data_IF_193947899747
#
_entry.id   IF_193947899747
#
_cell.length_a   1.000
_cell.length_b   1.000
_cell.length_c   1.000
_cell.angle_alpha   90.00
_cell.angle_beta   90.00
_cell.angle_gamma   90.00
#
_symmetry.space_group_name_H-M   'P 1'
#
loop_
_entity.id
_entity.type
_entity.pdbx_description
1 polymer ?
#
# COMPACT_ATOMS: atom_id res chain seq x y z
N UNK A 1 -71.13 22.42 -9.35
CA UNK A 1 -69.99 21.56 -9.24
C UNK A 1 -68.82 21.96 -9.42
N UNK A 2 -68.30 21.97 -8.04
CA UNK A 2 -66.97 22.97 -7.78
C UNK A 2 -65.61 21.49 -7.78
N UNK A 3 -64.98 21.54 -8.61
CA UNK A 3 -64.15 21.01 -9.12
C UNK A 3 -62.49 21.39 -7.85
N UNK A 4 -62.41 20.72 -6.65
CA UNK A 4 -61.51 20.96 -5.78
C UNK A 4 -60.07 20.31 -6.71
N UNK A 5 -59.37 21.02 -7.21
CA UNK A 5 -57.81 20.39 -8.13
C UNK A 5 -56.71 20.37 -6.43
N UNK A 6 -56.39 19.07 -5.94
CA UNK A 6 -55.50 19.01 -5.20
C UNK A 6 -54.53 19.20 -5.43
N UNK A 7 -53.28 19.78 -4.55
CA UNK A 7 -52.04 19.95 -4.79
C UNK A 7 -51.63 19.07 -4.31
N UNK A 8 -50.72 18.43 -4.47
CA UNK A 8 -49.57 17.28 -4.30
C UNK A 8 -48.38 18.03 -4.02
N UNK A 9 -47.95 18.14 -2.78
CA UNK A 9 -46.81 18.92 -1.95
C UNK A 9 -45.60 18.25 -2.65
N UNK A 10 -44.88 19.19 -3.35
CA UNK A 10 -43.53 19.25 -3.54
C UNK A 10 -42.68 18.02 -2.65
N UNK A 11 -42.23 16.96 -3.31
CA UNK A 11 -41.20 16.14 -2.37
C UNK A 11 -39.73 17.15 -2.31
N UNK A 12 -39.73 17.50 -1.20
CA UNK A 12 -38.39 18.87 -0.13
C UNK A 12 -37.07 17.85 -0.58
N UNK A 13 -36.66 17.75 -1.90
CA UNK A 13 -35.60 17.54 -1.81
C UNK A 13 -34.15 17.61 -0.73
N UNK A 14 -33.42 16.62 -0.03
CA UNK A 14 -33.26 16.86 1.21
C UNK A 14 -31.99 17.94 0.75
N UNK A 15 -31.20 18.89 1.80
CA UNK A 15 -30.51 19.79 1.22
C UNK A 15 -29.13 18.83 0.95
N UNK A 16 -28.25 19.34 0.66
CA UNK A 16 -26.81 18.34 0.08
C UNK A 16 -26.15 18.38 1.80
N UNK A 17 -26.09 17.38 2.17
CA UNK A 17 -25.30 16.97 3.16
C UNK A 17 -24.17 17.31 3.19
N UNK A 18 -23.01 18.20 3.94
CA UNK A 18 -21.94 18.71 4.28
C UNK A 18 -20.88 17.28 4.23
N UNK A 19 -20.11 17.58 4.07
CA UNK A 19 -19.09 16.57 4.89
C UNK A 19 -18.55 17.11 6.02
N UNK A 20 -18.42 15.57 6.89
CA UNK A 20 -18.68 16.01 8.19
C UNK A 20 -16.98 14.75 9.02
N UNK A 21 -16.80 14.92 10.34
CA UNK A 21 -16.44 13.67 10.78
C UNK A 21 -16.80 12.99 11.14
N UNK A 22 -16.97 11.76 11.59
CA UNK A 22 -17.99 10.81 11.83
C UNK A 22 -17.52 10.22 12.80
N UNK A 23 -18.27 9.74 14.18
CA UNK A 23 -17.39 8.99 15.09
C UNK A 23 -17.55 7.28 14.73
N UNK A 24 -17.33 6.77 13.49
CA UNK A 24 -17.55 5.85 12.88
C UNK A 24 -16.24 5.03 13.06
N UNK A 25 -16.14 3.76 12.71
CA UNK A 25 -15.06 3.05 11.95
C UNK A 25 -15.38 2.42 10.79
N UNK A 26 -14.77 2.38 9.60
CA UNK A 26 -14.97 1.61 8.64
C UNK A 26 -13.94 0.15 8.69
N UNK A 27 -14.67 -0.81 8.43
CA UNK A 27 -13.91 -2.46 8.37
C UNK A 27 -13.77 -2.62 6.88
N UNK A 28 -12.88 -3.70 6.64
CA UNK A 28 -12.59 -3.71 5.08
C UNK A 28 -11.90 -4.41 5.11
N UNK A 29 -11.78 -5.05 3.80
CA UNK A 29 -10.63 -6.47 3.65
C UNK A 29 -9.36 -6.36 3.57
N UNK A 30 -8.64 -4.91 3.13
CA UNK A 30 -7.36 -4.53 3.33
C UNK A 30 -6.85 -4.49 2.17
N UNK A 31 -7.83 -4.76 0.69
CA UNK A 31 -7.46 -5.01 -0.53
C UNK A 31 -7.61 -3.33 -1.29
N UNK A 32 -6.50 -3.25 -1.80
CA UNK A 32 -6.99 -1.94 -2.66
C UNK A 32 -8.13 -1.52 -3.60
N UNK A 33 -9.07 -2.86 -3.75
CA UNK A 33 -10.37 -2.48 -4.36
C UNK A 33 -11.36 -2.53 -2.96
N UNK A 34 -11.19 -2.78 -1.86
CA UNK A 34 -11.71 -2.67 -0.46
C UNK A 34 -12.20 -1.31 -0.02
N UNK A 35 -10.33 -0.78 -0.29
CA UNK A 35 -9.97 1.04 0.24
C UNK A 35 -10.96 1.49 -0.77
N UNK A 36 -11.00 1.78 -2.11
CA UNK A 36 -12.09 2.57 -2.93
C UNK A 36 -13.32 2.21 -2.78
N UNK A 37 -13.72 1.24 -2.47
CA UNK A 37 -15.39 0.96 -1.57
C UNK A 37 -15.49 1.59 -0.67
N UNK A 38 -14.54 1.95 0.24
CA UNK A 38 -14.53 3.20 1.61
C UNK A 38 -14.59 4.59 1.02
N UNK A 39 -13.82 4.49 0.30
CA UNK A 39 -13.65 5.84 -0.69
C UNK A 39 -15.23 6.54 -1.27
N UNK A 40 -15.52 5.38 -1.80
CA UNK A 40 -17.27 5.45 -2.69
C UNK A 40 -17.99 5.93 -1.52
N UNK A 41 -18.22 4.83 -0.44
CA UNK A 41 -19.36 5.18 0.67
C UNK A 41 -19.29 6.38 1.49
N UNK A 42 -17.61 6.77 1.37
CA UNK A 42 -17.64 8.14 2.52
C UNK A 42 -17.81 9.18 1.72
N UNK A 43 -17.80 9.33 0.38
CA UNK A 43 -18.33 10.08 -0.58
C UNK A 43 -20.11 10.34 -0.69
N UNK A 44 -20.69 9.22 -0.40
CA UNK A 44 -21.75 8.46 -0.54
C UNK A 44 -22.94 9.20 0.74
N UNK A 45 -21.76 9.14 1.70
CA UNK A 45 -22.31 9.12 2.76
C UNK A 45 -22.36 10.65 3.25
N UNK A 46 -21.36 11.41 2.54
CA UNK A 46 -20.60 12.63 3.35
C UNK A 46 -19.93 12.79 4.49
N UNK A 47 -19.25 11.67 4.72
CA UNK A 47 -18.81 11.42 6.14
C UNK A 47 -17.13 11.29 5.64
N UNK A 48 -16.53 11.55 6.57
CA UNK A 48 -15.05 11.04 6.94
C UNK A 48 -15.21 10.11 8.38
N UNK A 49 -14.58 8.77 8.48
CA UNK A 49 -14.82 8.38 9.69
C UNK A 49 -13.69 8.10 10.58
N UNK A 50 -13.85 8.29 11.80
CA UNK A 50 -12.61 8.26 12.73
C UNK A 50 -11.60 7.22 12.20
N UNK A 51 -11.49 6.09 11.75
CA UNK A 51 -10.91 5.18 11.22
C UNK A 51 -11.21 4.19 10.25
N UNK A 52 -9.99 3.72 9.78
CA UNK A 52 -10.47 2.40 8.94
C UNK A 52 -9.44 1.27 9.16
N UNK A 53 -9.95 0.33 9.03
CA UNK A 53 -9.39 -0.65 9.82
C UNK A 53 -9.31 -2.25 9.17
N UNK A 54 -8.26 -3.06 8.72
CA UNK A 54 -8.45 -4.20 8.56
C UNK A 54 -8.87 -4.98 9.34
N UNK A 55 -9.03 -6.66 9.30
CA UNK A 55 -9.49 -7.52 10.58
C UNK A 55 -7.98 -7.62 11.43
N UNK A 56 -7.16 -7.78 10.69
CA UNK A 56 -5.73 -7.70 11.32
C UNK A 56 -5.81 -6.57 12.46
N UNK A 57 -5.81 -5.70 11.86
CA UNK A 57 -5.70 -4.22 12.89
C UNK A 57 -7.21 -3.66 14.02
N UNK A 58 -7.58 -4.89 13.99
CA UNK A 58 -9.23 -4.35 14.45
C UNK A 58 -8.55 -4.31 15.58
N UNK A 59 -8.78 -3.24 16.92
CA UNK A 59 -8.79 -2.97 17.82
C UNK A 59 -10.24 -2.23 18.69
N UNK A 60 -10.32 -2.57 20.09
CA UNK A 60 -10.91 -2.46 20.89
C UNK A 60 -11.60 -1.11 20.66
N UNK A 61 -12.93 -0.75 20.35
CA UNK A 61 -13.37 0.84 20.39
C UNK A 61 -15.14 0.51 20.62
N UNK A 62 -15.20 1.70 20.93
CA UNK A 62 -16.52 2.76 21.60
C UNK A 62 -17.41 3.11 20.14
N UNK A 63 -16.55 3.20 19.02
CA UNK A 63 -17.08 3.50 18.14
C UNK A 63 -18.10 2.24 17.28
N UNK A 64 -19.40 2.99 16.47
CA UNK A 64 -19.78 2.05 15.82
C UNK A 64 -19.05 1.28 14.16
N UNK A 65 -18.90 0.39 14.14
CA UNK A 65 -18.31 -0.34 13.30
C UNK A 65 -19.21 -1.07 11.56
N UNK A 66 -18.94 -0.35 10.84
CA UNK A 66 -19.89 -0.44 9.23
C UNK A 66 -18.69 -0.98 8.57
N UNK A 67 -18.85 -2.27 8.26
CA UNK A 67 -18.13 -3.53 7.13
C UNK A 67 -18.70 -2.43 6.24
N UNK A 68 -17.72 -2.67 5.19
CA UNK A 68 -17.02 -2.12 4.10
C UNK A 68 -17.11 -3.38 3.01
N UNK A 69 -17.98 -4.07 2.35
CA UNK A 69 -17.53 -4.89 1.15
C UNK A 69 -16.94 -4.35 0.25
N UNK A 70 -16.00 -5.03 -0.16
CA UNK A 70 -15.67 -4.81 -1.58
C UNK A 70 -16.31 -5.48 -3.21
N UNK A 71 -16.40 -4.36 -3.58
CA UNK A 71 -17.23 -4.38 -5.23
C UNK A 71 -16.66 -3.96 -6.07
N UNK A 72 -16.13 -5.14 -7.04
CA UNK A 72 -15.58 -4.51 -8.53
C UNK A 72 -16.20 -3.19 -8.93
N UNK A 73 -17.07 -3.32 -9.43
CA UNK A 73 -17.63 -1.80 -10.33
C UNK A 73 -17.75 -0.73 -9.71
N UNK A 74 -17.87 -0.92 -8.01
CA UNK A 74 -17.88 0.49 -7.02
C UNK A 74 -16.25 1.15 -7.41
N UNK A 75 -15.51 0.22 -6.91
CA UNK A 75 -13.92 0.06 -7.17
C UNK A 75 -13.19 0.77 -8.36
N UNK A 76 -14.14 0.05 -9.61
CA UNK A 76 -13.19 0.54 -10.74
C UNK A 76 -14.19 2.37 -11.12
N UNK A 77 -15.37 2.33 -10.89
CA UNK A 77 -15.18 3.52 -11.03
C UNK A 77 -15.24 4.47 -10.39
N UNK A 78 -14.40 4.32 -9.31
CA UNK A 78 -14.09 5.08 -8.28
C UNK A 78 -12.57 5.13 -8.80
N UNK A 79 -11.73 4.34 -9.03
CA UNK A 79 -11.01 4.15 -9.96
C UNK A 79 -10.25 5.33 -11.17
N UNK A 80 -11.64 5.03 -11.94
CA UNK A 80 -11.27 5.42 -13.74
C UNK A 80 -11.74 6.95 -13.24
N UNK A 81 -12.03 7.03 -11.96
CA UNK A 81 -12.50 8.72 -11.69
C UNK A 81 -11.11 9.58 -11.36
N UNK A 82 -10.12 8.70 -10.98
CA UNK A 82 -8.56 9.52 -10.93
C UNK A 82 -8.06 10.44 -11.73
N UNK A 83 -7.86 9.27 -12.98
CA UNK A 83 -7.04 9.83 -14.47
C UNK A 83 -7.83 10.92 -14.59
N UNK A 84 -9.70 10.52 -14.86
CA UNK A 84 -10.36 12.10 -15.11
C UNK A 84 -10.25 13.09 -15.10
N UNK A 85 -10.44 13.21 -13.11
CA UNK A 85 -10.64 14.36 -12.52
C UNK A 85 -9.77 14.91 -11.82
N UNK A 86 -8.73 14.24 -11.24
CA UNK A 86 -7.23 14.26 -10.88
C UNK A 86 -6.16 14.41 -11.26
N UNK A 87 -6.19 13.57 -12.13
CA UNK A 87 -4.71 13.65 -13.13
C UNK A 87 -3.91 12.39 -13.05
N UNK A 88 -2.95 12.27 -13.92
CA UNK A 88 -1.90 10.84 -13.14
C UNK A 88 -1.18 11.05 -11.74
N UNK A 89 -0.59 12.52 -11.90
CA UNK A 89 0.09 12.56 -10.95
C UNK A 89 -0.85 12.22 -9.71
N UNK A 90 -2.07 12.27 -9.34
CA UNK A 90 -2.80 11.91 -8.01
C UNK A 90 -2.73 10.26 -8.01
N UNK A 91 -3.52 9.64 -9.57
CA UNK A 91 -3.72 8.31 -9.41
C UNK A 91 -1.88 8.00 -8.80
N UNK A 92 -0.65 8.18 -9.44
CA UNK A 92 0.54 7.73 -8.67
C UNK A 92 0.68 7.57 -7.62
N UNK A 93 0.43 9.01 -7.01
CA UNK A 93 1.01 9.34 -5.62
C UNK A 93 -0.14 7.86 -4.89
N UNK A 94 -1.86 7.92 -5.13
CA UNK A 94 -2.32 6.86 -4.24
C UNK A 94 -2.20 5.60 -4.28
N UNK A 95 -1.99 5.54 -5.17
CA UNK A 95 -2.23 3.82 -5.90
C UNK A 95 -0.51 3.54 -4.86
N UNK A 96 0.72 4.46 -4.85
CA UNK A 96 1.93 4.26 -4.07
C UNK A 96 1.79 3.92 -2.97
N UNK A 97 1.11 5.51 -2.48
CA UNK A 97 1.14 5.40 -1.03
C UNK A 97 -0.29 4.59 -0.43
N UNK A 98 -0.61 3.18 -0.80
CA UNK A 98 -1.17 2.58 -0.51
C UNK A 98 -0.89 1.14 -0.10
N UNK A 99 0.74 1.03 -0.61
CA UNK A 99 2.04 0.35 -0.30
C UNK A 99 2.44 0.85 1.39
N UNK A 100 1.78 1.70 1.92
CA UNK A 100 2.87 2.67 3.05
C UNK A 100 2.02 1.43 3.73
N UNK A 101 3.50 1.12 5.19
CA UNK A 101 3.10 -0.03 6.05
C UNK A 101 2.66 0.97 7.38
N UNK A 102 2.22 2.21 6.90
CA UNK A 102 1.62 3.19 8.05
C UNK A 102 0.09 3.18 8.47
N UNK A 103 -0.01 2.44 10.23
CA UNK A 103 -1.09 2.71 10.25
C UNK A 103 -2.40 3.59 9.77
N UNK A 104 -2.59 4.65 9.49
CA UNK A 104 -2.99 5.64 9.71
C UNK A 104 -3.20 5.70 7.68
N UNK A 105 -2.65 5.37 7.01
CA UNK A 105 -2.58 5.23 5.79
C UNK A 105 -4.05 5.66 4.98
N UNK A 106 -4.62 4.89 5.20
CA UNK A 106 -6.09 4.74 4.77
C UNK A 106 -6.67 6.40 4.37
N UNK A 107 -6.88 6.20 5.96
CA UNK A 107 -7.86 7.33 6.49
C UNK A 107 -7.11 8.86 5.77
N UNK A 108 -5.64 9.44 5.83
CA UNK A 108 -4.49 10.06 5.13
C UNK A 108 -5.03 9.99 3.71
N UNK A 109 -5.34 8.77 3.19
CA UNK A 109 -5.16 8.86 1.46
C UNK A 109 -7.05 9.22 0.81
N UNK A 110 -8.21 8.75 2.09
CA UNK A 110 -9.33 9.20 1.93
C UNK A 110 -9.46 10.98 2.14
N UNK A 111 -8.77 11.48 3.12
CA UNK A 111 -8.60 13.00 3.41
C UNK A 111 -8.19 13.57 2.61
N UNK A 112 -6.60 13.27 1.66
CA UNK A 112 -6.44 14.11 0.52
C UNK A 112 -7.51 13.70 -0.77
N UNK A 113 -8.21 12.82 -1.07
CA UNK A 113 -8.96 12.54 -1.89
C UNK A 113 -9.87 13.49 -1.92
N UNK A 114 -10.50 13.44 -0.73
CA UNK A 114 -11.91 14.58 -0.47
C UNK A 114 -11.44 16.23 -1.07
N UNK A 115 -9.92 16.45 -0.51
CA UNK A 115 -9.66 17.46 -0.91
C UNK A 115 -8.93 17.76 -2.64
N UNK A 116 -8.23 16.48 -3.09
CA UNK A 116 -8.60 16.39 -4.36
C UNK A 116 -9.23 16.58 -5.26
N UNK A 117 -10.69 15.72 -4.91
CA UNK A 117 -12.17 16.32 -5.51
C UNK A 117 -12.64 17.55 -4.96
N UNK A 118 -12.44 18.40 -4.29
CA UNK A 118 -12.73 19.68 -4.12
C UNK A 118 -12.23 21.24 -4.83
N UNK A 119 -10.89 20.57 -4.98
CA UNK A 119 -9.84 21.31 -5.36
C UNK A 119 -9.27 21.19 -7.08
N UNK A 120 -9.42 19.94 -7.60
CA UNK A 120 -9.34 19.41 -8.90
C UNK A 120 -7.42 18.80 -8.88
N UNK A 121 -7.05 18.65 -10.32
CA UNK A 121 -5.85 18.43 -10.86
C UNK A 121 -4.97 19.60 -10.07
N UNK A 122 -4.00 19.21 -9.60
CA UNK A 122 -2.98 19.71 -9.17
C UNK A 122 -2.76 20.22 -7.47
N UNK A 123 -3.84 19.54 -7.20
CA UNK A 123 -3.79 19.29 -5.29
C UNK A 123 -2.64 18.99 -4.91
N UNK A 124 -2.43 17.48 -5.35
CA UNK A 124 -1.13 16.81 -4.82
C UNK A 124 -0.04 17.76 -4.95
N UNK A 125 0.40 19.13 -5.68
CA UNK A 125 1.62 20.14 -5.43
C UNK A 125 1.43 20.96 -4.65
N UNK A 126 0.19 20.51 -3.64
CA UNK A 126 -0.06 21.79 -2.26
C UNK A 126 1.06 21.18 -1.17
N UNK A 127 2.13 20.22 -1.43
CA UNK A 127 3.04 20.03 -0.08
C UNK A 127 3.00 20.80 1.39
N UNK A 128 2.37 21.81 1.55
CA UNK A 128 2.36 22.65 2.45
C UNK A 128 1.01 22.39 3.20
N UNK A 129 -0.10 22.10 2.26
CA UNK A 129 -1.04 21.45 2.81
C UNK A 129 -1.39 20.22 3.82
N UNK A 130 -1.89 20.39 5.06
CA UNK A 130 -2.06 19.25 6.30
C UNK A 130 -2.59 17.52 5.77
N UNK A 131 -3.53 17.78 4.60
CA UNK A 131 -3.82 16.37 3.72
C UNK A 131 -2.92 16.05 2.66
N UNK A 132 -2.01 17.03 2.42
CA UNK A 132 -1.06 16.41 1.37
C UNK A 132 0.27 16.01 1.85
N UNK A 133 0.97 16.86 2.78
CA UNK A 133 2.22 16.57 3.42
C UNK A 133 2.70 15.45 3.53
N UNK A 134 1.27 14.63 4.46
CA UNK A 134 1.88 12.90 4.76
C UNK A 134 1.89 12.47 4.28
N UNK A 135 1.37 12.40 2.42
CA UNK A 135 1.32 11.65 1.34
C UNK A 135 2.84 11.59 1.15
N UNK A 136 3.47 12.75 1.20
CA UNK A 136 5.04 12.83 0.46
C UNK A 136 6.11 12.49 1.62
N UNK A 137 5.73 12.65 2.87
CA UNK A 137 6.26 11.69 4.11
C UNK A 137 6.29 10.47 3.17
N UNK A 138 4.85 9.68 3.81
CA UNK A 138 4.77 8.09 2.85
C UNK A 138 5.66 7.82 1.36
N UNK A 139 5.30 8.29 0.90
CA UNK A 139 6.21 8.80 -0.58
C UNK A 139 7.94 8.07 -0.39
N UNK A 140 8.23 9.26 0.57
CA UNK A 140 9.78 9.61 0.79
C UNK A 140 10.01 7.94 1.40
N UNK A 141 9.55 7.65 2.14
CA UNK A 141 9.54 6.04 3.11
C UNK A 141 9.58 5.07 2.25
N UNK A 142 8.83 5.09 1.07
CA UNK A 142 8.47 4.03 0.28
C UNK A 142 9.69 3.68 -0.87
N UNK A 143 10.32 5.22 -1.15
CA UNK A 143 11.28 5.40 -1.93
C UNK A 143 12.46 4.59 -1.62
N UNK A 144 12.55 5.39 -0.23
CA UNK A 144 14.17 5.20 0.55
C UNK A 144 14.10 3.58 0.62
N UNK A 145 13.11 2.99 1.09
CA UNK A 145 12.89 1.83 1.27
C UNK A 145 13.11 0.83 0.11
N UNK A 146 12.86 1.14 -0.97
CA UNK A 146 12.15 0.56 -2.17
C UNK A 146 14.33 0.65 -3.11
N UNK A 147 14.82 2.13 -3.17
CA UNK A 147 16.05 1.89 -3.17
C UNK A 147 17.29 1.20 -2.45
N UNK A 148 16.66 1.22 -0.94
CA UNK A 148 17.44 0.39 -0.07
C UNK A 148 17.73 -1.18 -0.07
N UNK A 149 16.79 -1.72 -0.61
CA UNK A 149 16.30 -3.38 -0.99
C UNK A 149 16.86 -3.38 -2.39
N UNK A 150 16.61 -2.84 -3.81
CA UNK A 150 17.22 -2.64 -5.00
C UNK A 150 18.78 -2.66 -4.49
N UNK A 151 19.58 -2.27 -3.39
CA UNK A 151 21.03 -2.16 -3.45
C UNK A 151 21.56 -3.44 -2.49
N UNK A 152 20.48 -3.72 -1.81
CA UNK A 152 21.45 -4.78 -0.47
C UNK A 152 20.41 -5.87 -0.58
N UNK A 153 19.60 -6.12 -1.28
CA UNK A 153 18.69 -7.82 -1.37
C UNK A 153 20.41 -8.15 -1.75
N UNK A 154 20.49 -9.77 -1.03
CA UNK A 154 21.05 -11.15 -0.97
C UNK A 154 20.38 -12.22 -1.42
N UNK A 155 20.53 -12.84 -2.76
CA UNK A 155 20.15 -13.95 -2.92
C UNK A 155 20.70 -15.13 -2.77
N UNK A 156 20.54 -16.39 -2.33
CA UNK A 156 20.93 -17.47 -1.76
C UNK A 156 20.50 -18.55 -3.47
N UNK A 157 21.18 -19.64 -3.45
CA UNK A 157 20.93 -20.54 -4.50
C UNK A 157 20.36 -21.65 -3.80
N UNK A 158 19.43 -21.93 -4.38
CA UNK A 158 18.97 -22.99 -4.49
C UNK A 158 18.24 -24.02 -5.55
N UNK A 159 19.25 -24.92 -5.34
CA UNK A 159 19.40 -26.06 -6.83
C UNK A 159 18.45 -25.31 -8.00
N UNK A 160 19.43 -24.23 -8.19
CA UNK A 160 19.12 -23.68 -9.66
C UNK A 160 18.30 -22.42 -9.55
N UNK A 161 18.09 -22.10 -8.61
CA UNK A 161 16.78 -20.97 -8.40
C UNK A 161 16.89 -19.84 -6.95
N UNK A 162 17.34 -18.78 -7.39
CA UNK A 162 17.55 -17.42 -6.67
C UNK A 162 16.66 -17.20 -6.06
N UNK A 163 16.29 -17.51 -4.30
CA UNK A 163 15.97 -17.00 -3.07
C UNK A 163 16.36 -16.04 -2.34
N UNK A 164 15.70 -15.17 -1.95
CA UNK A 164 15.78 -14.14 -1.16
C UNK A 164 14.77 -13.82 -0.02
N UNK A 165 14.57 -13.45 1.57
CA UNK A 165 13.82 -13.23 1.95
C UNK A 165 14.38 -11.78 2.48
N UNK A 166 13.14 -11.22 2.63
CA UNK A 166 13.04 -9.89 3.15
C UNK A 166 12.19 -9.20 4.05
N UNK A 167 12.22 -8.31 4.83
CA UNK A 167 11.55 -7.87 6.00
C UNK A 167 11.45 -6.09 5.91
N UNK A 168 10.52 -5.22 4.61
CA UNK A 168 10.19 -4.57 4.58
C UNK A 168 9.04 -3.69 5.45
N UNK A 169 9.55 -2.85 5.96
CA UNK A 169 8.33 -2.03 6.91
C UNK A 169 7.00 -1.31 5.81
N UNK A 170 7.17 -1.00 4.39
CA UNK A 170 6.24 -0.97 3.36
C UNK A 170 5.85 -2.27 2.56
N UNK A 171 4.71 -2.22 1.91
CA UNK A 171 4.50 -3.38 1.02
C UNK A 171 5.28 -3.17 -0.41
N UNK A 172 6.77 -3.60 -0.15
CA UNK A 172 7.60 -2.58 -1.19
C UNK A 172 7.94 -4.35 -2.79
N UNK A 173 7.14 -5.09 -2.46
CA UNK A 173 7.83 -5.94 -3.32
C UNK A 173 7.05 -5.86 -4.84
N UNK A 174 5.97 -4.99 -5.02
CA UNK A 174 4.97 -5.31 -6.43
C UNK A 174 6.29 -3.43 -7.15
N UNK A 175 7.10 -2.95 -5.97
CA UNK A 175 7.95 -2.10 -6.85
C UNK A 175 9.44 -2.59 -6.91
N UNK A 176 9.54 -3.52 -6.33
CA UNK A 176 10.99 -3.92 -6.26
C UNK A 176 10.59 -4.85 -7.98
N UNK A 177 9.59 -5.38 -8.42
CA UNK A 177 9.29 -6.30 -9.81
C UNK A 177 10.21 -5.77 -10.81
N UNK A 178 10.23 -4.54 -10.71
CA UNK A 178 10.81 -4.05 -12.28
C UNK A 178 12.10 -4.43 -12.39
N UNK A 179 12.88 -3.96 -10.91
CA UNK A 179 14.31 -3.73 -11.01
C UNK A 179 15.16 -5.41 -10.80
N UNK A 180 14.55 -6.04 -10.67
CA UNK A 180 14.75 -7.29 -10.43
C UNK A 180 14.95 -8.24 -11.25
N UNK A 181 13.40 -7.95 -12.28
CA UNK A 181 12.97 -8.99 -13.44
C UNK A 181 14.60 -8.30 -14.68
N UNK A 182 14.89 -6.65 -14.42
CA UNK A 182 15.46 -6.58 -15.28
C UNK A 182 17.20 -6.55 -15.40
N UNK A 183 17.57 -6.93 -13.80
CA UNK A 183 18.35 -7.38 -13.34
C UNK A 183 19.39 -8.86 -13.64
N UNK A 184 18.48 -9.78 -13.22
CA UNK A 184 18.20 -10.94 -14.00
C UNK A 184 17.51 -11.62 -14.61
N UNK A 185 17.38 -11.28 -16.40
CA UNK A 185 16.04 -11.73 -17.11
C UNK A 185 16.02 -12.94 -17.35
N UNK A 186 17.58 -13.88 -17.35
CA UNK A 186 17.46 -15.11 -17.51
C UNK A 186 17.57 -16.57 -16.62
N UNK A 187 17.65 -15.90 -15.02
CA UNK A 187 17.23 -16.39 -13.70
C UNK A 187 16.18 -16.75 -13.24
N UNK A 188 16.00 -17.68 -12.81
CA UNK A 188 15.17 -18.19 -12.22
C UNK A 188 14.80 -17.67 -10.50
N UNK A 189 14.05 -16.46 -10.07
CA UNK A 189 14.09 -16.16 -8.85
C UNK A 189 12.93 -16.06 -8.06
N UNK A 190 13.09 -16.17 -6.90
CA UNK A 190 11.50 -15.86 -6.10
C UNK A 190 12.12 -14.38 -4.45
N UNK A 191 11.55 -13.96 -4.21
CA UNK A 191 11.37 -12.70 -2.92
C UNK A 191 10.60 -13.05 -2.27
N UNK A 192 10.87 -13.26 -1.06
CA UNK A 192 9.87 -13.62 -0.27
C UNK A 192 9.52 -12.38 0.77
N UNK A 193 8.68 -11.89 1.10
CA UNK A 193 8.62 -10.85 2.13
C UNK A 193 8.19 -11.64 3.09
N UNK A 194 8.44 -11.60 4.37
CA UNK A 194 7.86 -11.90 5.78
C UNK A 194 7.16 -11.67 6.12
N UNK A 195 7.01 -9.77 6.11
CA UNK A 195 6.41 -9.28 6.85
C UNK A 195 4.75 -9.46 6.62
N UNK A 196 4.60 -9.65 4.85
CA UNK A 196 3.37 -9.21 4.07
C UNK A 196 2.85 -10.54 3.65
N UNK A 197 4.14 -10.94 4.20
CA UNK A 197 3.39 -13.17 3.32
C UNK A 197 3.70 -13.07 1.76
N UNK A 198 3.86 -12.66 0.98
CA UNK A 198 3.97 -12.26 -0.56
C UNK A 198 5.16 -12.85 -0.82
N UNK A 199 5.18 -13.16 -1.95
CA UNK A 199 5.79 -13.36 -3.07
C UNK A 199 6.13 -13.12 -4.54
N UNK A 200 7.35 -12.40 -4.86
CA UNK A 200 7.32 -12.25 -5.94
C UNK A 200 7.94 -13.44 -6.45
N UNK A 201 7.75 -14.02 -7.67
CA UNK A 201 8.35 -15.36 -8.10
C UNK A 201 8.75 -14.77 -9.73
N UNK A 202 9.51 -14.93 -10.25
CA UNK A 202 10.36 -15.03 -11.46
C UNK A 202 10.50 -16.36 -12.33
N UNK A 203 10.04 -16.64 -13.24
CA UNK A 203 10.37 -17.52 -13.90
C UNK A 203 10.00 -17.73 -15.36
N UNK A 204 11.06 -18.38 -16.47
CA UNK A 204 10.15 -18.32 -18.10
C UNK A 204 9.83 -16.95 -18.25
N UNK A 205 10.58 -16.15 -17.98
CA UNK A 205 10.35 -14.65 -18.21
C UNK A 205 9.24 -13.83 -17.39
N UNK A 206 8.70 -14.53 -17.01
CA UNK A 206 7.30 -14.26 -16.34
C UNK A 206 7.36 -14.00 -14.86
N UNK A 207 6.93 -12.85 -13.95
CA UNK A 207 6.77 -12.13 -13.11
C UNK A 207 5.35 -12.86 -12.53
N UNK A 208 5.26 -13.17 -11.74
CA UNK A 208 3.70 -13.34 -10.44
C UNK A 208 4.33 -13.10 -9.22
N UNK A 209 3.03 -12.38 -8.91
CA UNK A 209 3.31 -11.82 -7.51
C UNK A 209 2.09 -12.32 -6.68
N UNK A 210 2.14 -13.02 -5.44
CA UNK A 210 1.33 -14.28 -4.47
C UNK A 210 1.31 -13.85 -3.28
N UNK A 211 -0.05 -13.40 -2.28
CA UNK A 211 0.15 -13.79 -1.30
C UNK A 211 0.01 -15.22 -0.80
N UNK A 212 0.56 -15.21 0.45
CA UNK A 212 0.31 -16.68 0.77
C UNK A 212 -0.37 -16.72 2.52
N UNK A 213 -1.17 -17.68 2.56
CA UNK A 213 -2.13 -18.30 3.61
C UNK A 213 -1.29 -18.85 4.68
N UNK A 214 0.33 -19.13 4.50
CA UNK A 214 0.87 -19.43 5.44
C UNK A 214 2.44 -19.31 5.19
N UNK A 215 3.20 -19.00 6.34
CA UNK A 215 4.87 -17.80 5.95
C UNK A 215 4.91 -19.89 4.91
N UNK A 216 6.29 -18.90 4.30
CA UNK A 216 7.49 -19.56 3.49
C UNK A 216 8.52 -20.04 4.51
N UNK A 217 8.67 -21.51 4.93
CA UNK A 217 9.49 -21.71 5.29
C UNK A 217 10.80 -22.31 3.94
N UNK A 218 12.20 -21.81 3.59
CA UNK A 218 12.87 -22.34 2.57
C UNK A 218 13.82 -22.99 3.24
N UNK A 219 14.26 -23.83 2.59
CA UNK A 219 15.13 -24.73 2.79
C UNK A 219 16.13 -24.49 3.16
N UNK A 220 17.38 -25.11 3.95
CA UNK A 220 18.30 -24.60 4.10
C UNK A 220 19.87 -24.33 3.01
N UNK A 221 20.28 -23.20 3.52
CA UNK A 221 21.25 -23.35 1.91
C UNK A 221 22.52 -24.76 2.07
N UNK A 222 22.25 -24.55 0.49
CA UNK A 222 23.79 -25.97 0.12
C UNK A 222 24.75 -25.86 0.55
N UNK A 223 26.13 -26.62 0.92
CA UNK A 223 27.25 -26.37 2.14
C UNK A 223 27.97 -25.19 1.22
N UNK A 224 28.05 -25.30 -0.38
CA UNK A 224 28.73 -24.70 -0.96
C UNK A 224 28.26 -23.02 -0.67
N UNK A 225 27.01 -22.97 -0.54
CA UNK A 225 26.48 -21.00 0.07
C UNK A 225 26.61 -21.15 1.22
N UNK A 226 26.37 -22.16 1.72
CA UNK A 226 26.94 -21.83 3.16
C UNK A 226 28.48 -21.09 3.68
N UNK A 227 29.62 -21.85 3.16
CA UNK A 227 30.69 -21.51 2.66
C UNK A 227 31.01 -19.94 2.08
N UNK A 228 30.46 -19.65 0.95
CA UNK A 228 30.07 -18.56 1.02
C UNK A 228 29.68 -17.11 1.22
N UNK A 229 28.57 -17.57 2.11
CA UNK A 229 28.00 -16.08 3.29
C UNK A 229 29.09 -16.35 4.37
N UNK A 230 29.63 -17.61 4.82
CA UNK A 230 30.72 -17.24 5.24
C UNK A 230 32.36 -16.10 5.35
N UNK A 231 32.37 -16.90 4.00
CA UNK A 231 33.48 -16.01 3.54
C UNK A 231 33.04 -14.20 3.07
N UNK A 232 31.61 -14.11 2.36
CA UNK A 232 31.76 -12.77 2.97
C UNK A 232 31.40 -12.20 3.96
N UNK A 233 30.88 -12.96 5.16
CA UNK A 233 30.88 -12.23 6.54
C UNK A 233 31.94 -12.02 6.59
N UNK A 234 33.22 -12.91 6.99
CA UNK A 234 35.04 -12.44 6.92
C UNK A 234 34.98 -11.17 6.10
N UNK A 235 34.86 -10.91 4.71
CA UNK A 235 35.51 -10.19 3.74
C UNK A 235 34.92 -8.45 4.40
N UNK A 236 33.74 -8.17 4.83
CA UNK A 236 32.69 -7.44 5.34
C UNK A 236 33.08 -6.79 6.62
N UNK A 237 33.96 -8.10 7.56
CA UNK A 237 34.38 -7.99 8.78
C UNK A 237 35.90 -7.47 8.65
N UNK A 238 35.94 -7.27 7.84
CA UNK A 238 37.48 -7.03 7.65
C UNK A 238 37.87 -5.78 6.66
N UNK A 239 36.66 -5.65 5.99
CA UNK A 239 36.63 -3.89 5.23
C UNK A 239 36.01 -3.17 6.06
N UNK A 240 35.61 -3.40 7.13
CA UNK A 240 34.25 -2.64 7.79
C UNK A 240 35.50 -1.58 8.79
N UNK A 241 35.39 -0.05 8.29
CA UNK A 241 35.90 0.54 8.70
C UNK A 241 34.61 1.31 10.00
N UNK A 242 35.67 0.85 10.81
CA UNK A 242 35.36 0.84 12.50
C UNK A 242 34.57 2.32 12.86
N UNK A 243 34.76 2.96 12.58
CA UNK A 243 34.96 4.55 12.59
C UNK A 243 33.13 4.81 12.09
N UNK A 244 32.81 3.97 11.14
CA UNK A 244 31.72 4.19 10.53
C UNK A 244 30.37 2.80 10.72
N UNK A 245 30.73 2.12 12.12
CA UNK A 245 30.24 1.47 12.48
C UNK A 245 29.16 1.72 13.04
N UNK A 246 27.82 1.41 12.87
CA UNK A 246 26.33 1.42 13.35
C UNK A 246 25.29 0.40 13.29
N UNK A 247 25.39 -0.11 14.52
CA UNK A 247 24.69 -1.05 14.96
C UNK A 247 23.13 -1.25 14.28
N UNK A 248 22.23 -0.16 14.09
CA UNK A 248 21.28 -0.13 13.36
C UNK A 248 21.22 -0.32 12.21
N UNK A 249 22.28 -0.12 11.45
CA UNK A 249 22.37 -0.35 9.90
C UNK A 249 22.90 -1.87 10.04
N UNK A 250 23.47 -2.46 10.60
CA UNK A 250 23.78 -3.70 10.78
C UNK A 250 22.76 -4.74 10.82
N UNK A 251 21.59 -4.18 11.70
CA UNK A 251 20.70 -5.26 12.13
C UNK A 251 19.83 -4.99 10.86
N UNK A 252 19.91 -4.57 9.95
CA UNK A 252 18.84 -3.80 9.01
C UNK A 252 19.10 -4.73 7.68
N UNK A 253 20.04 -5.44 7.87
CA UNK A 253 20.05 -6.55 6.41
C UNK A 253 19.87 -7.75 6.44
#
# INVERSE_FOLDING_TARGET
MSGQSAVTPAAISPAPRRLHDADLVYLYDGSFEGFLCCVFESFLQHEIPFAIWTPERETATLCPIREIATDHARAQRVFASFGKKLGAETEYLVTRDFLSGREDKELLLLRFLHLAFALGPGTVKRMGHPDVAPLYEMKKSLDWEVDKFQGFVRFTEYDGMLGAVIHPKNYILPLLRGHFCGRFPEENFMIYDAVHQAVLLYQNHKATLTELAVPLELPPPSAREQEFQALWKQFYDTLEIKARHHETCRMSH
#
